data_IF_476737873885
#
_entry.id   IF_476737873885
#
_cell.length_a   1.000
_cell.length_b   1.000
_cell.length_c   1.000
_cell.angle_alpha   90.00
_cell.angle_beta   90.00
_cell.angle_gamma   90.00
#
_symmetry.space_group_name_H-M   'P 1'
#
loop_
_entity.id
_entity.type
_entity.pdbx_description
1 polymer ?
#
# COMPACT_ATOMS: atom_id res chain seq x y z
N UNK A 1 -21.58 -6.48 3.47
CA UNK A 1 -20.19 -6.86 4.18
C UNK A 1 -20.31 -5.44 5.09
N UNK A 2 -20.66 -5.43 6.34
CA UNK A 2 -20.57 -4.63 7.02
C UNK A 2 -19.10 -4.36 7.90
N UNK A 3 -18.62 -2.78 7.42
CA UNK A 3 -17.03 -2.39 7.67
C UNK A 3 -17.52 -1.97 9.36
N UNK A 4 -16.68 -2.39 10.37
CA UNK A 4 -16.68 -1.69 11.86
C UNK A 4 -15.85 -0.55 11.71
N UNK A 5 -16.27 0.95 12.78
CA UNK A 5 -16.00 1.29 12.88
C UNK A 5 -15.09 1.52 14.37
N UNK A 6 -13.70 1.99 14.03
CA UNK A 6 -12.60 1.62 15.20
C UNK A 6 -12.19 2.85 15.62
N UNK A 7 -11.64 2.72 17.15
CA UNK A 7 -10.77 3.82 17.61
C UNK A 7 -9.79 4.06 16.49
N UNK A 8 -9.58 5.54 17.03
CA UNK A 8 -8.14 6.09 16.16
C UNK A 8 -7.33 5.36 16.63
N UNK A 9 -6.76 4.72 17.83
CA UNK A 9 -5.19 3.78 18.21
C UNK A 9 -5.40 2.86 17.80
N UNK A 10 -6.22 1.98 17.14
CA UNK A 10 -6.46 0.94 16.32
C UNK A 10 -5.24 1.20 15.18
N UNK A 11 -5.29 2.24 14.34
CA UNK A 11 -3.57 2.91 13.69
C UNK A 11 -2.72 2.58 14.26
N UNK A 12 -2.81 2.78 15.23
CA UNK A 12 -0.78 2.36 15.63
C UNK A 12 -1.11 1.09 16.54
N UNK A 13 -1.90 0.44 16.72
CA UNK A 13 -2.14 -1.18 17.03
C UNK A 13 -1.95 -2.03 15.76
N UNK A 14 -2.38 -1.52 14.93
CA UNK A 14 -2.31 -1.85 12.95
C UNK A 14 -0.26 -2.20 12.91
N UNK A 15 0.05 -1.54 13.32
CA UNK A 15 1.71 -1.63 13.19
C UNK A 15 2.28 -2.19 14.01
N UNK A 16 1.55 -2.46 15.60
CA UNK A 16 2.07 -3.09 16.19
C UNK A 16 2.12 -4.49 16.24
N UNK A 17 0.95 -5.10 15.88
CA UNK A 17 0.40 -6.46 15.14
C UNK A 17 1.04 -6.57 14.05
N UNK A 18 1.41 -5.87 12.86
CA UNK A 18 2.16 -6.22 11.84
C UNK A 18 4.17 -6.85 11.73
N UNK A 19 4.24 -5.73 12.93
CA UNK A 19 5.70 -6.24 13.68
C UNK A 19 5.31 -7.34 14.34
N UNK A 20 4.80 -8.03 15.34
CA UNK A 20 4.27 -8.88 15.87
C UNK A 20 4.33 -10.33 15.13
N UNK A 21 3.80 -10.06 13.91
CA UNK A 21 3.23 -10.89 12.64
C UNK A 21 4.58 -11.04 11.93
N UNK A 22 5.10 -10.63 11.37
CA UNK A 22 6.70 -10.00 10.99
C UNK A 22 7.53 -10.90 11.83
N UNK A 23 7.51 -10.75 13.30
CA UNK A 23 8.34 -11.79 13.95
C UNK A 23 8.43 -13.07 13.95
N UNK A 24 7.10 -13.39 13.74
CA UNK A 24 6.93 -14.69 13.86
C UNK A 24 7.36 -15.70 12.68
N UNK A 25 7.70 -14.76 11.61
CA UNK A 25 8.76 -15.85 9.92
C UNK A 25 9.20 -14.55 9.44
N UNK A 26 10.12 -13.76 10.22
CA UNK A 26 10.94 -12.81 9.76
C UNK A 26 11.45 -13.13 8.02
N UNK A 27 12.11 -14.13 7.87
CA UNK A 27 12.71 -14.80 6.90
C UNK A 27 11.68 -14.97 5.92
N UNK A 28 10.41 -15.05 5.61
CA UNK A 28 9.31 -15.37 4.73
C UNK A 28 9.02 -14.05 4.57
N UNK A 29 8.43 -13.59 5.71
CA UNK A 29 8.00 -11.92 4.78
C UNK A 29 9.35 -10.98 4.57
N UNK A 30 10.68 -10.74 4.91
CA UNK A 30 11.91 -10.83 3.88
C UNK A 30 12.10 -10.90 2.75
N UNK A 31 11.98 -12.32 2.56
CA UNK A 31 12.46 -12.97 1.19
C UNK A 31 11.08 -11.82 0.13
N UNK A 32 9.78 -12.18 0.67
CA UNK A 32 8.72 -11.21 0.01
C UNK A 32 8.62 -10.07 -0.38
N UNK A 33 9.05 -8.61 0.88
CA UNK A 33 9.35 -7.66 0.79
C UNK A 33 10.36 -7.49 -0.31
N UNK A 34 11.66 -8.21 -0.13
CA UNK A 34 12.65 -8.19 -1.35
C UNK A 34 12.26 -8.31 -2.39
N UNK A 35 11.48 -9.67 -2.95
CA UNK A 35 10.75 -9.79 -4.40
C UNK A 35 10.04 -8.42 -4.34
N UNK A 36 9.14 -7.80 -3.62
CA UNK A 36 8.35 -6.81 -4.24
C UNK A 36 9.47 -5.57 -4.59
N UNK A 37 10.27 -5.21 -3.97
CA UNK A 37 11.46 -4.57 -3.96
C UNK A 37 12.11 -5.01 -5.32
N UNK A 38 12.29 -5.88 -5.83
CA UNK A 38 13.35 -6.10 -6.93
C UNK A 38 12.08 -5.38 -8.38
N UNK A 39 11.15 -6.34 -8.33
CA UNK A 39 10.28 -5.92 -9.37
C UNK A 39 9.59 -4.55 -9.27
N UNK A 40 9.92 -3.77 -8.25
CA UNK A 40 10.02 -2.64 -8.31
C UNK A 40 11.21 -2.11 -8.92
N UNK A 41 12.14 -2.25 -8.68
CA UNK A 41 13.64 -1.74 -9.58
C UNK A 41 13.39 -2.57 -10.62
N UNK A 42 13.08 -3.13 -11.21
CA UNK A 42 12.78 -3.85 -12.68
C UNK A 42 12.05 -2.98 -13.33
N UNK A 43 11.20 -2.76 -12.46
CA UNK A 43 10.35 -1.67 -13.20
C UNK A 43 10.90 -0.33 -13.54
N UNK A 44 11.51 0.24 -12.40
CA UNK A 44 12.02 1.54 -12.51
C UNK A 44 13.14 1.71 -13.48
N UNK A 45 13.86 0.53 -14.34
CA UNK A 45 14.89 0.73 -15.34
C UNK A 45 14.14 0.33 -16.41
N UNK A 46 12.94 0.19 -16.43
CA UNK A 46 12.05 -0.29 -18.15
C UNK A 46 10.65 0.78 -18.09
N UNK A 47 10.68 2.23 -18.06
CA UNK A 47 10.28 2.90 -18.19
C UNK A 47 10.37 3.06 -19.65
N UNK A 48 9.02 2.93 -20.37
CA UNK A 48 7.44 3.53 -19.42
C UNK A 48 6.52 1.89 -19.50
N UNK A 49 6.99 0.94 -19.79
CA UNK A 49 6.31 -0.31 -20.01
C UNK A 49 6.41 -0.89 -18.42
N UNK A 50 7.58 -0.96 -17.44
CA UNK A 50 7.85 -1.52 -16.44
C UNK A 50 6.96 -0.91 -15.35
N UNK A 51 6.94 0.28 -14.95
CA UNK A 51 5.99 1.08 -13.90
C UNK A 51 3.96 0.60 -14.12
N UNK A 52 3.64 1.02 -15.58
CA UNK A 52 2.57 -0.15 -16.16
C UNK A 52 2.58 -1.18 -15.69
N UNK A 53 2.99 -2.10 -16.05
CA UNK A 53 2.49 -3.56 -15.35
C UNK A 53 3.21 -3.58 -14.14
N UNK A 54 4.31 -3.04 -13.29
CA UNK A 54 3.82 -3.13 -11.72
C UNK A 54 2.88 -2.83 -11.26
N UNK A 55 2.64 -1.61 -11.80
CA UNK A 55 1.17 -1.42 -11.11
C UNK A 55 -0.09 -2.27 -11.44
N UNK A 56 -0.63 -2.71 -12.75
CA UNK A 56 -1.48 -3.60 -13.05
C UNK A 56 -1.24 -4.55 -12.23
N UNK A 57 -0.36 -4.82 -11.40
CA UNK A 57 -0.03 -6.27 -10.76
C UNK A 57 -0.22 -6.10 -9.38
N UNK A 58 -0.40 -5.05 -8.69
CA UNK A 58 0.07 -4.58 -7.46
C UNK A 58 -1.54 -5.06 -6.52
N UNK A 59 -2.84 -5.25 -7.39
CA UNK A 59 -4.15 -6.00 -6.75
C UNK A 59 -3.77 -7.53 -5.86
N UNK A 60 -2.70 -8.12 -7.10
CA UNK A 60 -2.28 -9.62 -6.62
C UNK A 60 -1.24 -9.82 -6.00
N UNK A 61 -0.16 -8.44 -5.78
CA UNK A 61 0.41 -8.52 -4.65
C UNK A 61 -0.25 -8.27 -3.41
N UNK A 62 -1.32 -7.59 -3.65
CA UNK A 62 -1.60 -7.17 -1.91
C UNK A 62 -2.74 -8.65 -1.74
N UNK A 63 -3.39 -9.05 -2.59
CA UNK A 63 -3.52 -10.64 -2.26
C UNK A 63 -3.02 -11.46 -1.27
N UNK A 64 -1.61 -11.88 -2.31
CA UNK A 64 -0.58 -12.61 -1.94
C UNK A 64 -0.96 -12.09 -0.21
N UNK A 65 0.27 -10.44 -0.51
CA UNK A 65 0.77 -10.24 0.87
C UNK A 65 -0.46 -10.37 1.85
N UNK A 66 -1.74 -10.24 1.89
CA UNK A 66 -3.25 -10.57 2.88
C UNK A 66 -2.94 -11.75 2.69
N UNK A 67 -2.98 -13.07 2.14
CA UNK A 67 -3.46 -14.23 2.49
C UNK A 67 -1.96 -14.50 3.15
N UNK A 68 -0.56 -14.21 2.74
CA UNK A 68 0.37 -14.83 3.76
C UNK A 68 0.05 -14.28 4.87
N UNK A 69 -0.21 -12.82 5.24
CA UNK A 69 -0.73 -12.71 6.57
C UNK A 69 -1.52 -13.19 7.62
N UNK A 70 -2.82 -13.42 6.87
CA UNK A 70 -3.59 -14.48 7.26
C UNK A 70 -3.04 -16.10 7.95
N UNK A 71 -2.33 -16.68 6.89
CA UNK A 71 -1.53 -18.16 6.99
C UNK A 71 -1.01 -17.78 8.01
N UNK A 72 0.28 -16.67 8.25
CA UNK A 72 1.12 -16.79 9.68
C UNK A 72 0.26 -16.33 10.79
N UNK A 73 -1.16 -15.66 10.89
CA UNK A 73 -1.91 -15.23 12.45
C UNK A 73 -2.39 -16.81 12.62
N UNK A 74 -2.80 -17.71 11.53
CA UNK A 74 -2.70 -19.10 11.86
C UNK A 74 -1.97 -19.94 12.76
N UNK A 75 -0.67 -19.41 12.62
CA UNK A 75 0.60 -20.74 13.12
C UNK A 75 0.65 -21.30 11.98
N UNK A 76 0.31 -20.78 10.79
CA UNK A 76 1.12 -22.12 9.99
C UNK A 76 2.20 -21.24 9.25
N UNK A 77 3.00 -22.05 8.59
CA UNK A 77 4.48 -21.86 8.39
C UNK A 77 4.45 -21.56 6.41
N UNK A 78 4.55 -20.55 6.44
CA UNK A 78 4.53 -19.60 4.73
C UNK A 78 5.77 -20.16 3.96
N UNK A 79 5.55 -21.34 3.28
CA UNK A 79 6.11 -21.84 1.99
C UNK A 79 6.33 -21.06 0.81
N UNK A 80 7.60 -21.10 0.05
CA UNK A 80 7.97 -20.58 -1.40
C UNK A 80 7.11 -20.78 -1.86
N UNK A 81 6.61 -22.49 -1.85
CA UNK A 81 5.37 -22.81 -3.15
C UNK A 81 4.06 -22.21 -3.00
N UNK A 82 4.03 -21.83 -1.85
CA UNK A 82 2.37 -21.27 -1.38
C UNK A 82 2.36 -19.94 -2.03
N UNK A 83 3.35 -18.75 -2.26
CA UNK A 83 2.75 -17.64 -2.56
C UNK A 83 1.97 -17.46 -3.26
N UNK A 84 2.14 -18.36 -4.61
CA UNK A 84 1.13 -17.77 -5.51
C UNK A 84 -0.34 -18.77 -5.90
N UNK A 85 -0.60 -19.38 -4.57
CA UNK A 85 -1.51 -20.06 -4.54
C UNK A 85 -2.48 -19.25 -4.40
N UNK A 86 -2.81 -18.08 -4.18
CA UNK A 86 -3.74 -17.30 -3.85
C UNK A 86 -4.36 -16.96 -5.08
N UNK A 87 -3.52 -16.67 -6.27
CA UNK A 87 -3.79 -16.49 -7.65
C UNK A 87 -4.03 -17.50 -8.65
N UNK A 88 -4.07 -19.12 -8.25
CA UNK A 88 -4.14 -19.87 -8.86
C UNK A 88 -5.74 -19.89 -9.19
N UNK A 89 -6.78 -19.49 -8.93
CA UNK A 89 -8.14 -20.00 -9.39
C UNK A 89 -7.74 -18.57 -10.58
N UNK A 90 -7.80 -19.01 -11.92
CA UNK A 90 -8.01 -18.25 -13.43
C UNK A 90 -8.63 -17.09 -13.23
N UNK A 91 -9.77 -17.40 -12.68
CA UNK A 91 -10.88 -15.87 -12.39
C UNK A 91 -10.77 -14.61 -11.67
N UNK A 92 -9.83 -15.04 -10.62
CA UNK A 92 -9.40 -14.53 -9.50
C UNK A 92 -8.41 -13.22 -10.22
N UNK A 93 -6.99 -14.13 -10.45
CA UNK A 93 -6.00 -13.14 -10.90
C UNK A 93 -6.76 -12.22 -12.23
N UNK A 94 -7.31 -12.64 -13.26
CA UNK A 94 -8.05 -12.00 -14.04
C UNK A 94 -8.75 -10.80 -13.60
N UNK A 95 -9.53 -11.07 -12.57
CA UNK A 95 -10.53 -9.93 -12.00
C UNK A 95 -9.50 -9.05 -11.32
N UNK A 96 -8.53 -9.28 -10.43
CA UNK A 96 -6.97 -8.55 -10.01
C UNK A 96 -6.05 -7.73 -10.98
N UNK A 97 -5.86 -8.49 -12.43
CA UNK A 97 -5.25 -7.61 -13.04
C UNK A 97 -6.66 -6.58 -13.99
N UNK A 98 -7.74 -7.04 -14.19
CA UNK A 98 -8.51 -5.89 -14.50
C UNK A 98 -9.04 -5.05 -13.56
N UNK A 99 -8.84 -5.02 -12.01
CA UNK A 99 -8.94 -3.75 -11.30
C UNK A 99 -7.61 -3.15 -11.42
N UNK A 100 -6.13 -3.81 -11.73
CA UNK A 100 -5.39 -2.74 -11.82
C UNK A 100 -5.00 -2.28 -12.88
N UNK A 101 -5.52 -2.46 -13.90
CA UNK A 101 -5.67 -1.86 -15.24
C UNK A 101 -6.76 -0.45 -15.16
N UNK A 102 -7.87 -0.70 -14.14
CA UNK A 102 -9.06 0.01 -13.76
C UNK A 102 -8.29 1.06 -12.83
N UNK A 103 -7.21 1.05 -12.11
CA UNK A 103 -6.44 1.89 -11.23
C UNK A 103 -5.70 2.69 -11.69
N UNK A 104 -4.72 1.68 -12.71
CA UNK A 104 -4.08 2.77 -14.06
C UNK A 104 -4.65 4.14 -14.65
N UNK A 105 -5.79 3.91 -14.91
CA UNK A 105 -6.62 4.18 -15.98
C UNK A 105 -7.34 5.12 -15.07
N UNK A 106 -7.71 5.23 -13.96
CA UNK A 106 -8.34 6.22 -13.46
C UNK A 106 -7.21 6.91 -12.56
N UNK A 107 -5.97 6.52 -12.19
CA UNK A 107 -4.90 7.19 -11.77
C UNK A 107 -4.16 8.06 -13.15
N UNK A 108 -4.32 8.09 -14.18
CA UNK A 108 -3.79 8.58 -15.62
C UNK A 108 -5.15 10.10 -15.40
N UNK A 109 -6.22 9.59 -15.75
CA UNK A 109 -7.59 10.33 -15.55
C UNK A 109 -7.69 11.42 -14.68
N UNK A 110 -7.10 11.41 -13.31
CA UNK A 110 -7.37 12.24 -12.34
C UNK A 110 -5.85 13.20 -12.31
N UNK A 111 -4.13 12.16 -12.84
CA UNK A 111 -3.85 13.19 -13.31
C UNK A 111 -3.64 14.40 -14.61
N UNK A 112 -4.71 14.06 -15.43
CA UNK A 112 -4.98 14.66 -16.71
C UNK A 112 -6.05 15.94 -15.91
N UNK A 113 -7.10 15.36 -15.07
CA UNK A 113 -8.02 16.17 -14.71
C UNK A 113 -7.34 17.25 -13.77
N UNK A 114 -6.01 17.15 -13.25
CA UNK A 114 -5.67 17.82 -12.05
C UNK A 114 -4.48 18.55 -12.43
N UNK A 115 -4.02 18.35 -13.93
CA UNK A 115 -2.83 18.91 -14.78
C UNK A 115 -3.22 19.69 -16.02
N UNK A 116 -4.28 19.43 -16.64
CA UNK A 116 -4.93 19.98 -17.65
C UNK A 116 -5.32 21.91 -17.18
N UNK A 117 -6.01 22.00 -16.52
CA UNK A 117 -5.62 23.44 -16.08
C UNK A 117 -5.03 24.77 -16.23
N UNK A 118 -3.52 23.69 -15.87
CA UNK A 118 -2.28 24.46 -15.45
C UNK A 118 -1.56 24.15 -16.99
N UNK A 119 -1.76 23.35 -17.50
CA UNK A 119 -0.98 22.78 -18.71
C UNK A 119 -0.12 23.94 -19.39
N UNK A 120 -0.57 25.21 -19.54
CA UNK A 120 0.32 26.33 -20.36
C UNK A 120 1.23 26.68 -19.08
N UNK A 121 1.34 27.19 -18.00
CA UNK A 121 1.75 27.15 -16.88
C UNK A 121 3.21 26.78 -16.69
N UNK A 122 2.49 25.31 -16.59
CA UNK A 122 4.28 24.01 -16.86
C UNK A 122 4.34 23.94 -17.97
N UNK A 123 4.12 23.69 -18.96
CA UNK A 123 5.07 24.28 -20.54
C UNK A 123 6.11 25.09 -20.58
N UNK A 124 5.27 26.44 -19.91
CA UNK A 124 6.87 28.09 -19.87
C UNK A 124 7.45 27.56 -18.73
N UNK A 125 7.08 27.16 -17.61
CA UNK A 125 7.92 27.14 -16.46
C UNK A 125 9.02 25.74 -17.24
N UNK A 126 8.89 24.40 -17.60
CA UNK A 126 9.62 23.26 -18.66
C UNK A 126 10.67 24.13 -19.43
N UNK A 127 9.80 25.09 -20.42
CA UNK A 127 10.90 25.85 -21.64
C UNK A 127 12.04 26.76 -20.35
N UNK A 128 11.74 27.42 -19.56
CA UNK A 128 12.39 28.38 -18.65
C UNK A 128 13.74 27.57 -18.07
N UNK A 129 13.59 26.45 -17.71
CA UNK A 129 14.20 25.16 -17.24
C UNK A 129 14.94 24.77 -17.42
N UNK A 130 14.70 24.88 -19.19
CA UNK A 130 15.79 23.96 -20.42
C UNK A 130 17.27 25.33 -20.50
N UNK A 131 16.47 26.74 -20.21
CA UNK A 131 17.40 28.09 -20.17
C UNK A 131 17.81 28.71 -19.13
N UNK A 132 17.68 28.08 -17.82
CA UNK A 132 18.15 28.61 -16.96
C UNK A 132 18.95 28.24 -15.88
N UNK A 133 18.82 26.41 -16.08
CA UNK A 133 19.07 25.87 -14.84
C UNK A 133 18.24 25.58 -13.64
N UNK A 134 17.23 27.01 -13.44
CA UNK A 134 16.58 27.02 -12.12
C UNK A 134 15.31 26.22 -11.93
N UNK A 135 14.89 25.65 -11.35
CA UNK A 135 13.77 24.79 -10.88
C UNK A 135 12.84 25.85 -10.38
N UNK A 136 12.86 26.62 -9.49
CA UNK A 136 11.77 26.98 -8.73
C UNK A 136 10.80 27.40 -9.35
N UNK A 137 10.95 28.04 -10.97
CA UNK A 137 9.03 28.23 -11.41
C UNK A 137 8.49 27.00 -11.96
N UNK A 138 9.28 25.64 -12.47
CA UNK A 138 8.61 24.85 -12.23
C UNK A 138 8.21 24.29 -11.35
N UNK A 139 8.71 24.15 -10.16
CA UNK A 139 8.50 23.68 -8.57
C UNK A 139 7.07 24.84 -8.44
N UNK A 140 6.42 26.19 -8.37
CA UNK A 140 5.94 26.54 -8.40
C UNK A 140 4.77 26.38 -9.79
N UNK A 141 4.70 26.25 -10.58
CA UNK A 141 4.18 25.57 -11.99
C UNK A 141 3.24 24.19 -11.13
N UNK A 142 3.96 23.28 -10.84
CA UNK A 142 3.55 22.01 -10.18
C UNK A 142 2.41 22.13 -8.83
N UNK A 143 3.11 22.77 -8.28
CA UNK A 143 2.18 22.86 -6.73
C UNK A 143 0.69 22.92 -6.88
N UNK A 144 0.30 23.86 -7.31
CA UNK A 144 -1.07 23.48 -7.33
C UNK A 144 -2.00 22.20 -7.91
N UNK A 145 -1.32 21.81 -9.20
CA UNK A 145 -2.21 20.62 -9.72
C UNK A 145 -1.79 19.24 -9.07
N UNK A 146 -0.21 19.73 -8.37
CA UNK A 146 0.19 18.27 -7.66
C UNK A 146 -0.70 17.83 -5.98
N UNK A 147 -1.19 18.92 -5.61
CA UNK A 147 -2.34 18.77 -4.36
C UNK A 147 -3.41 18.66 -4.86
N UNK A 148 -4.16 18.83 -5.86
CA UNK A 148 -5.27 18.50 -6.48
C UNK A 148 -5.09 17.10 -6.98
N UNK A 149 -3.98 16.57 -7.27
CA UNK A 149 -3.97 15.15 -7.48
C UNK A 149 -3.90 14.08 -6.33
N UNK A 150 -3.03 14.97 -5.16
CA UNK A 150 -2.55 14.43 -4.35
C UNK A 150 -4.15 13.94 -3.55
N UNK A 151 -5.21 15.31 -3.25
CA UNK A 151 -6.44 14.80 -2.98
C UNK A 151 -7.32 13.78 -3.54
N UNK A 152 -7.26 13.66 -5.35
CA UNK A 152 -8.07 12.63 -6.06
C UNK A 152 -7.40 11.31 -5.87
N UNK A 153 -6.11 11.42 -5.74
CA UNK A 153 -5.70 10.58 -5.09
C UNK A 153 -5.55 9.41 -3.89
N UNK A 154 -5.21 10.45 -2.96
CA UNK A 154 -6.28 9.97 -1.46
C UNK A 154 -7.08 9.22 -1.79
N UNK A 155 -8.40 9.88 -2.30
CA UNK A 155 -10.04 9.69 -2.63
C UNK A 155 -9.78 8.08 -3.21
N UNK A 156 -8.83 8.03 -4.15
CA UNK A 156 -9.03 6.39 -4.88
C UNK A 156 -8.43 6.02 -4.21
N UNK A 157 -7.16 6.10 -3.59
CA UNK A 157 -6.50 5.10 -2.91
C UNK A 157 -7.82 4.17 -1.84
N UNK A 158 -8.31 5.36 -1.23
CA UNK A 158 -9.53 4.50 -0.01
C UNK A 158 -10.61 3.48 -0.85
N UNK A 159 -10.61 3.70 -2.50
CA UNK A 159 -11.74 2.88 -2.47
C UNK A 159 -10.92 1.63 -3.27
N UNK A 160 -9.73 1.76 -3.93
CA UNK A 160 -8.86 0.41 -3.71
C UNK A 160 -8.35 -0.39 -2.65
N UNK A 161 -8.22 0.31 -1.42
CA UNK A 161 -7.54 -0.32 -0.33
C UNK A 161 -7.61 -1.42 -0.09
N UNK A 162 -9.08 -1.78 0.48
CA UNK A 162 -9.61 -3.62 0.54
C UNK A 162 -10.26 -3.68 -0.83
N UNK A 163 -10.29 -3.14 -2.19
CA UNK A 163 -11.26 -3.75 -2.88
C UNK A 163 -10.43 -4.99 -3.52
N UNK A 164 -9.30 -5.54 -3.57
CA UNK A 164 -8.91 -6.82 -4.16
C UNK A 164 -8.63 -7.71 -3.06
N UNK A 165 -8.82 -7.64 -1.87
CA UNK A 165 -9.00 -8.81 -0.71
C UNK A 165 -10.61 -8.96 -0.90
N UNK A 166 -11.42 -7.98 -0.92
CA UNK A 166 -13.21 -7.80 -1.12
C UNK A 166 -13.29 -9.37 -2.46
N UNK A 167 -12.90 -8.81 -3.69
CA UNK A 167 -13.21 -9.14 -4.95
C UNK A 167 -12.33 -10.79 -4.60
N UNK A 168 -11.24 -10.71 -4.23
CA UNK A 168 -10.45 -12.30 -4.41
C UNK A 168 -10.96 -13.66 -2.83
N UNK A 169 -11.72 -13.22 -1.96
CA UNK A 169 -12.04 -13.88 -1.00
C UNK A 169 -13.30 -13.74 -0.67
N UNK A 170 -14.33 -13.11 -1.11
CA UNK A 170 -15.68 -12.61 -0.77
C UNK A 170 -16.23 -12.80 -2.14
N UNK A 171 -15.88 -13.08 -3.16
CA UNK A 171 -15.98 -12.78 -5.15
C UNK A 171 -17.24 -12.12 -5.03
N UNK A 172 -17.35 -10.90 -4.60
CA UNK A 172 -18.25 -9.79 -4.94
C UNK A 172 -17.73 -9.05 -6.40
N UNK A 173 -18.42 -8.41 -6.74
CA UNK A 173 -18.85 -7.43 -7.91
C UNK A 173 -17.64 -6.37 -7.61
N UNK A 174 -16.47 -5.97 -8.66
CA UNK A 174 -16.18 -5.02 -8.73
C UNK A 174 -16.35 -3.42 -7.97
N UNK A 175 -17.84 -3.06 -8.57
CA UNK A 175 -18.09 -1.91 -8.26
C UNK A 175 -18.51 -1.89 -6.73
N UNK A 176 -18.95 -3.41 -6.07
CA UNK A 176 -19.30 -3.14 -4.79
C UNK A 176 -18.28 -3.73 -4.03
N UNK A 177 -16.89 -4.25 -4.51
CA UNK A 177 -15.94 -3.99 -4.01
C UNK A 177 -15.13 -2.62 -3.75
N UNK A 178 -15.35 -1.52 -4.60
CA UNK A 178 -14.88 -0.19 -4.36
C UNK A 178 -15.74 0.38 -3.50
N UNK A 179 -17.19 0.35 -3.36
CA UNK A 179 -17.72 0.95 -2.92
C UNK A 179 -18.04 0.67 -0.99
N UNK A 180 -17.87 -0.70 -0.72
CA UNK A 180 -17.41 -1.29 0.63
C UNK A 180 -15.83 -0.84 1.23
N UNK A 181 -15.13 -0.85 0.04
CA UNK A 181 -13.89 -0.04 0.74
C UNK A 181 -13.60 1.42 0.74
N UNK A 182 -13.83 1.90 0.44
CA UNK A 182 -14.47 3.69 -0.13
C UNK A 182 -15.32 3.70 1.47
N UNK A 183 -16.41 3.09 1.98
CA UNK A 183 -17.14 3.22 3.36
C UNK A 183 -16.14 2.71 4.18
N UNK A 184 -15.68 1.34 3.80
CA UNK A 184 -14.76 1.00 5.15
C UNK A 184 -13.51 2.31 5.97
N UNK A 185 -12.73 2.75 4.40
CA UNK A 185 -11.73 3.69 4.83
C UNK A 185 -12.48 5.25 5.30
N UNK A 186 -13.44 5.39 4.96
CA UNK A 186 -13.84 6.80 5.25
C UNK A 186 -14.48 7.14 6.61
N UNK A 187 -15.65 5.53 7.02
CA UNK A 187 -15.88 5.32 8.66
C UNK A 187 -14.23 5.19 9.60
N UNK A 188 -13.38 5.06 8.95
CA UNK A 188 -12.40 4.48 9.48
C UNK A 188 -11.18 5.39 9.21
N UNK A 189 -11.31 6.66 8.48
CA UNK A 189 -10.28 8.08 8.04
C UNK A 189 -9.19 8.30 9.32
N UNK A 190 -9.42 8.53 10.51
CA UNK A 190 -8.68 8.98 11.53
C UNK A 190 -7.66 7.98 11.87
N UNK A 191 -8.55 6.23 12.23
CA UNK A 191 -7.38 5.03 12.11
C UNK A 191 -6.22 5.10 11.11
N UNK A 192 -6.78 5.56 9.90
CA UNK A 192 -5.68 5.61 8.62
C UNK A 192 -4.90 6.63 8.51
N UNK A 193 -5.03 8.04 9.29
CA UNK A 193 -4.21 9.03 9.75
C UNK A 193 -3.33 8.79 10.63
N UNK A 194 -3.78 8.21 12.01
CA UNK A 194 -2.88 7.49 12.83
C UNK A 194 -1.57 6.57 12.07
N UNK A 195 -1.90 5.91 11.29
CA UNK A 195 -1.60 4.21 10.68
C UNK A 195 -0.64 4.82 9.50
N UNK A 196 -0.86 5.96 8.88
CA UNK A 196 -0.01 6.72 8.07
C UNK A 196 1.13 7.52 8.90
N UNK A 197 0.70 7.82 9.81
CA UNK A 197 1.80 9.21 10.44
C UNK A 197 2.39 8.18 11.20
N UNK A 198 1.76 6.91 11.43
CA UNK A 198 3.01 5.91 12.06
C UNK A 198 4.01 5.04 11.65
N UNK A 199 3.49 5.09 10.21
CA UNK A 199 4.69 4.61 9.35
C UNK A 199 5.36 5.64 8.86
N UNK A 200 5.27 6.88 8.60
CA UNK A 200 6.04 7.96 7.75
C UNK A 200 7.07 8.40 8.77
N UNK A 201 6.67 8.32 10.64
CA UNK A 201 7.36 8.16 11.73
C UNK A 201 8.36 6.99 11.66
N UNK A 202 8.40 6.46 11.44
CA UNK A 202 9.34 4.89 11.20
C UNK A 202 9.93 4.99 10.11
N UNK A 203 9.46 5.22 9.21
CA UNK A 203 10.25 5.54 8.42
C UNK A 203 11.51 7.54 8.25
N UNK A 204 10.94 8.13 8.36
CA UNK A 204 11.56 9.20 8.78
C UNK A 204 12.85 8.56 10.03
N UNK A 205 12.83 8.06 10.85
CA UNK A 205 13.25 7.74 12.20
C UNK A 205 14.38 6.83 11.37
N UNK A 206 14.32 6.06 10.47
CA UNK A 206 15.27 4.86 9.85
C UNK A 206 16.15 6.08 9.38
N UNK A 207 16.02 6.79 8.21
CA UNK A 207 16.26 8.11 7.41
C UNK A 207 17.53 8.71 8.26
N UNK A 208 16.54 9.34 9.44
CA UNK A 208 17.34 9.85 10.41
C UNK A 208 18.51 9.27 10.97
N UNK A 209 18.31 7.91 12.01
CA UNK A 209 19.09 7.54 12.09
C UNK A 209 20.52 7.04 11.14
N UNK A 210 19.92 6.61 10.24
CA UNK A 210 21.27 6.94 9.14
C UNK A 210 22.24 7.88 8.89
N UNK A 211 21.43 9.11 8.81
CA UNK A 211 21.94 10.57 8.58
C UNK A 211 22.96 10.66 9.83
N UNK A 212 22.40 10.14 10.98
CA UNK A 212 23.21 11.00 12.18
C UNK A 212 24.29 10.11 12.07
N UNK A 213 24.35 8.60 11.58
CA UNK A 213 25.77 7.47 11.56
C UNK A 213 26.75 8.21 10.71
N UNK A 214 26.23 8.74 9.35
CA UNK A 214 26.85 9.63 8.51
C UNK A 214 27.43 10.56 9.31
N UNK A 215 26.68 11.71 9.64
CA UNK A 215 27.48 12.54 10.65
C UNK A 215 28.62 12.04 11.74
N UNK A 216 28.20 10.99 12.72
CA UNK A 216 29.37 10.30 13.09
C UNK A 216 30.19 9.57 12.45
N UNK A 217 30.62 9.94 11.05
CA UNK A 217 32.02 9.67 10.75
C UNK A 217 31.89 8.17 9.93
N UNK A 218 30.35 7.78 9.58
CA UNK A 218 29.89 6.36 8.41
C UNK A 218 30.22 6.81 7.24
N UNK A 219 30.95 6.15 6.34
CA UNK A 219 31.13 6.77 4.98
C UNK A 219 29.43 6.27 4.04
N UNK A 220 29.32 6.89 3.45
CA UNK A 220 28.11 7.52 2.79
C UNK A 220 27.76 6.35 2.29
N UNK A 221 28.39 5.79 1.50
CA UNK A 221 28.89 4.24 0.47
C UNK A 221 28.21 3.22 1.73
N UNK A 222 28.75 3.14 2.35
CA UNK A 222 28.09 1.81 3.61
C UNK A 222 26.96 2.22 4.40
N UNK A 223 25.92 3.07 4.80
CA UNK A 223 24.90 3.60 5.33
C UNK A 223 24.49 3.69 3.87
N UNK A 224 24.37 4.07 2.64
CA UNK A 224 23.34 3.60 1.65
C UNK A 224 23.46 1.89 1.24
N UNK A 225 24.24 1.17 1.40
CA UNK A 225 24.43 -0.03 1.60
C UNK A 225 23.92 -0.58 2.93
N UNK A 226 23.42 -0.34 3.87
CA UNK A 226 23.18 -1.15 4.95
C UNK A 226 21.42 -0.11 4.98
N UNK A 227 20.70 0.74 4.44
CA UNK A 227 19.75 1.30 4.30
C UNK A 227 18.84 0.30 3.68
N UNK A 228 19.23 -0.39 2.63
CA UNK A 228 18.50 -1.36 1.58
C UNK A 228 17.58 -2.42 2.77
N UNK A 229 18.86 -3.30 2.92
CA UNK A 229 17.87 -4.21 3.71
C UNK A 229 17.09 -3.44 5.13
N UNK A 230 17.77 -2.37 5.66
CA UNK A 230 16.93 -1.93 6.57
C UNK A 230 15.11 -1.39 6.14
N UNK A 231 15.33 -0.65 4.95
CA UNK A 231 14.03 -0.35 4.16
C UNK A 231 13.24 -1.71 3.99
N UNK A 232 14.05 -2.70 3.25
CA UNK A 232 12.87 -4.41 3.32
C UNK A 232 12.46 -4.75 4.50
N UNK A 233 13.14 -4.20 5.21
CA UNK A 233 12.43 -5.24 6.68
C UNK A 233 11.58 -3.98 7.39
N UNK A 234 11.24 -2.51 7.10
CA UNK A 234 10.39 -2.01 7.44
C UNK A 234 9.04 -1.91 6.26
N UNK A 235 9.77 -2.29 5.33
CA UNK A 235 8.24 -2.75 4.07
C UNK A 235 7.92 -3.82 4.54
N UNK A 236 8.66 -4.91 5.26
CA UNK A 236 8.54 -6.53 5.57
C UNK A 236 7.02 -6.26 6.49
N UNK A 237 7.33 -5.42 7.71
CA UNK A 237 6.27 -5.05 8.44
C UNK A 237 4.99 -4.25 7.63
N UNK A 238 5.13 -3.57 7.44
CA UNK A 238 4.39 -2.74 6.66
C UNK A 238 3.29 -3.93 5.85
N UNK A 239 3.90 -4.39 5.28
CA UNK A 239 2.88 -5.35 4.63
C UNK A 239 2.77 -6.54 5.17
N UNK A 240 3.22 -6.84 6.74
CA UNK A 240 2.42 -7.68 7.70
C UNK A 240 1.70 -6.65 8.11
N UNK A 241 1.29 -5.30 8.21
CA UNK A 241 0.23 -4.93 8.77
C UNK A 241 -1.00 -5.11 8.34
N UNK A 242 -0.91 -5.29 6.72
CA UNK A 242 -2.00 -5.48 5.81
C UNK A 242 -3.47 -6.04 6.32
N UNK A 243 -2.76 -7.13 7.20
CA UNK A 243 -4.00 -8.38 7.36
C UNK A 243 -4.86 -8.24 8.45
N UNK A 244 -3.85 -7.30 9.50
CA UNK A 244 -4.79 -7.11 10.80
C UNK A 244 -5.24 -6.20 10.77
N UNK A 245 -4.99 -5.07 9.60
CA UNK A 245 -6.07 -3.71 9.31
C UNK A 245 -7.35 -4.28 8.50
N UNK A 246 -7.22 -5.04 7.67
CA UNK A 246 -8.35 -5.72 7.25
C UNK A 246 -8.94 -6.62 7.99
N UNK A 247 -8.46 -7.19 8.95
CA UNK A 247 -8.91 -8.60 9.70
C UNK A 247 -10.16 -7.71 10.96
N UNK A 248 -9.33 -6.50 11.39
CA UNK A 248 -10.40 -5.46 12.59
C UNK A 248 -11.23 -4.60 11.77
N UNK A 249 -11.52 -4.78 10.47
CA UNK A 249 -12.23 -3.71 9.71
C UNK A 249 -13.39 -5.09 9.51
N UNK A 250 -13.42 -5.92 8.71
CA UNK A 250 -14.21 -7.02 7.98
C UNK A 250 -14.18 -8.25 9.01
N UNK A 251 -13.29 -9.18 10.23
CA UNK A 251 -13.67 -9.56 10.67
C UNK A 251 -14.41 -9.80 11.86
N UNK A 252 -13.82 -8.44 12.43
CA UNK A 252 -14.75 -8.31 13.78
C UNK A 252 -16.02 -8.10 14.34
N UNK A 253 -16.61 -7.73 13.09
CA UNK A 253 -18.38 -8.27 13.17
C UNK A 253 -18.88 -9.36 12.45
N UNK A 254 -18.29 -10.23 12.50
CA UNK A 254 -18.51 -11.48 12.48
C UNK A 254 -18.27 -12.54 13.51
N UNK A 255 -17.74 -12.09 14.94
CA UNK A 255 -18.26 -13.16 16.03
C UNK A 255 -18.66 -12.65 17.16
N UNK A 256 -19.76 -11.20 16.77
CA UNK A 256 -20.67 -10.48 17.14
C UNK A 256 -22.35 -11.23 16.62
N UNK A 257 -22.75 -12.21 15.47
CA UNK A 257 -23.36 -11.85 14.55
C UNK A 257 -23.74 -13.15 15.75
N UNK A 258 -23.08 -14.38 16.34
CA UNK A 258 -23.66 -15.42 16.62
C UNK A 258 -24.16 -14.93 17.66
N UNK A 259 -25.60 -15.48 18.23
CA UNK A 259 -26.51 -15.19 19.09
C UNK A 259 -26.18 -16.52 20.02
N UNK A 260 -25.77 -16.44 21.38
CA UNK A 260 -26.11 -17.09 22.09
C UNK A 260 -27.37 -17.67 22.22
N UNK A 261 -28.24 -18.52 21.44
CA UNK A 261 -29.50 -19.10 21.75
C UNK A 261 -28.92 -20.03 20.95
N UNK A 262 -28.70 -21.56 22.04
CA UNK A 262 -29.27 -22.91 22.41
C UNK A 262 -28.21 -23.19 23.09
N UNK A 263 -28.19 -22.73 24.52
CA UNK A 263 -27.54 -24.05 25.59
C UNK A 263 -28.35 -23.62 26.53
N UNK A 264 -30.25 -24.30 26.88
CA UNK A 264 -30.85 -24.65 27.96
C UNK A 264 -31.31 -25.48 27.78
N UNK A 265 -31.04 -26.50 29.01
CA UNK A 265 -31.11 -28.26 28.74
C UNK A 265 -32.82 -28.69 28.19
#
# INVERSE_FOLDING_TARGET
MQAVALNALSGWRWVCEGWALFRTQPLAFFSWAMFISLLLMIASITPPIGPIVFVILMPAVTVVTLSAGRHAAQGHKILLSHWLEPLKPPTVFKKLLGMGALYLVTCLLLGLLAFMPFAAEVTEALKALTGSNNLMPLLEAVRTPMIIFAIFYMLMAALFWYAPALVAWHKIGLLQALFFSGVACWRNKWVFSIYGASWLGVFVAIDSAMSVLVWAGLSSSIAATLQVPINIIGGAALYCSFYPSYASVFLASADEQVPAQDAAP
#
